data_IF_139582832988
#
_entry.id   IF_139582832988
#
_cell.length_a   1.000
_cell.length_b   1.000
_cell.length_c   1.000
_cell.angle_alpha   90.00
_cell.angle_beta   90.00
_cell.angle_gamma   90.00
#
_symmetry.space_group_name_H-M   'P 1'
#
loop_
_entity.id
_entity.type
_entity.pdbx_description
1 polymer ?
#
# COMPACT_ATOMS: atom_id res chain seq x y z
N UNK A 1 -18.94 -16.95 8.18
CA UNK A 1 -18.68 -15.46 7.20
C UNK A 1 -17.04 -15.04 7.61
N UNK A 2 -16.10 -15.42 6.62
CA UNK A 2 -14.68 -14.95 7.14
C UNK A 2 -14.80 -13.37 7.80
N UNK A 3 -14.17 -13.22 8.67
CA UNK A 3 -14.10 -12.03 9.25
C UNK A 3 -12.98 -10.81 8.95
N UNK A 4 -12.32 -11.77 8.09
CA UNK A 4 -10.91 -11.48 7.29
C UNK A 4 -10.90 -11.14 5.85
N UNK A 5 -10.60 -10.29 5.37
CA UNK A 5 -10.22 -9.69 3.84
C UNK A 5 -8.87 -9.61 3.61
N UNK A 6 -8.36 -10.45 3.36
CA UNK A 6 -6.60 -10.07 2.92
C UNK A 6 -6.18 -9.55 1.83
N UNK A 7 -7.54 -9.69 1.10
CA UNK A 7 -7.12 -9.49 -0.19
C UNK A 7 -7.93 -9.03 -1.46
N UNK A 8 -8.32 -7.56 -1.66
CA UNK A 8 -8.99 -6.42 -2.25
C UNK A 8 -9.08 -6.20 -3.69
N UNK A 9 -9.50 -6.87 -4.88
CA UNK A 9 -9.23 -5.40 -6.05
C UNK A 9 -9.92 -4.54 -5.95
N UNK A 10 -9.74 -3.50 -6.47
CA UNK A 10 -10.06 -1.90 -7.02
C UNK A 10 -10.07 -1.24 -8.06
N UNK A 11 -10.80 -0.83 -8.40
CA UNK A 11 -10.65 0.68 -9.34
C UNK A 11 -10.77 1.59 -9.16
N UNK A 12 -9.35 2.45 -9.17
CA UNK A 12 -9.31 4.09 -8.88
C UNK A 12 -8.98 4.86 -9.85
N UNK A 13 -9.74 5.74 -10.11
CA UNK A 13 -10.58 6.51 -11.26
C UNK A 13 -9.82 8.17 -10.73
N UNK A 14 -8.69 9.01 -10.76
CA UNK A 14 -8.87 10.21 -10.26
C UNK A 14 -9.29 11.27 -11.40
N UNK A 15 -9.54 12.40 -10.79
CA UNK A 15 -10.12 13.61 -11.46
C UNK A 15 -9.62 13.97 -12.68
N UNK A 16 -10.58 14.36 -13.91
CA UNK A 16 -10.12 14.93 -15.25
C UNK A 16 -10.22 16.18 -14.98
N UNK A 17 -9.14 17.21 -15.38
CA UNK A 17 -9.29 18.39 -15.09
C UNK A 17 -10.55 19.21 -16.11
N UNK A 18 -10.99 20.54 -15.44
CA UNK A 18 -11.98 21.20 -16.00
C UNK A 18 -11.20 21.62 -17.69
N UNK A 19 -11.87 21.62 -18.36
CA UNK A 19 -11.41 22.86 -19.62
C UNK A 19 -11.08 23.94 -19.59
N UNK A 20 -10.25 24.81 -20.45
CA UNK A 20 -10.03 25.97 -20.22
C UNK A 20 -11.12 27.01 -21.35
N UNK A 21 -11.59 27.92 -21.10
CA UNK A 21 -12.67 28.51 -21.64
C UNK A 21 -12.46 29.42 -22.86
N UNK A 22 -13.01 29.59 -23.68
CA UNK A 22 -13.05 30.38 -25.26
C UNK A 22 -13.71 31.65 -24.81
N UNK A 23 -13.52 32.66 -24.33
CA UNK A 23 -14.46 34.30 -24.64
C UNK A 23 -13.34 35.20 -25.02
N UNK A 24 -14.70 35.90 -25.22
CA UNK A 24 -13.76 37.49 -25.88
C UNK A 24 -14.79 38.34 -25.12
N UNK A 25 -13.96 39.78 -24.76
CA UNK A 25 -14.21 41.29 -24.38
C UNK A 25 -15.22 41.49 -25.38
N UNK A 26 -16.27 41.83 -24.89
CA UNK A 26 -17.40 42.70 -25.73
C UNK A 26 -17.60 43.61 -25.53
N UNK A 27 -17.19 45.38 -25.48
CA UNK A 27 -17.53 46.11 -25.10
C UNK A 27 -18.39 47.11 -26.28
N UNK A 28 -19.27 48.20 -26.00
CA UNK A 28 -19.63 48.86 -26.87
C UNK A 28 -18.19 49.90 -28.05
N UNK A 29 -18.45 49.11 -29.21
CA UNK A 29 -17.57 49.96 -30.19
C UNK A 29 -16.05 49.67 -29.85
N UNK A 30 -16.59 47.94 -28.70
CA UNK A 30 -14.89 46.88 -29.24
C UNK A 30 -15.68 45.66 -29.38
N UNK A 31 -15.68 45.26 -30.92
CA UNK A 31 -16.60 43.99 -31.36
C UNK A 31 -15.47 42.67 -30.79
N UNK A 32 -13.97 42.80 -30.74
CA UNK A 32 -13.36 42.11 -30.66
C UNK A 32 -12.01 42.23 -29.53
N UNK A 33 -12.64 42.47 -28.37
CA UNK A 33 -11.91 43.42 -27.05
C UNK A 33 -10.92 42.22 -26.44
N UNK A 34 -10.49 41.46 -27.34
CA UNK A 34 -9.33 40.42 -26.50
C UNK A 34 -9.33 39.32 -25.97
N UNK A 35 -8.87 37.85 -25.47
CA UNK A 35 -8.88 36.75 -25.07
C UNK A 35 -9.62 37.14 -23.75
N UNK A 36 -10.76 35.93 -23.35
CA UNK A 36 -11.18 36.58 -21.66
C UNK A 36 -11.71 34.96 -21.32
N UNK A 37 -11.27 34.20 -21.90
CA UNK A 37 -11.58 32.81 -21.06
C UNK A 37 -10.36 32.47 -20.16
N UNK A 38 -11.02 31.91 -18.94
CA UNK A 38 -10.04 31.23 -18.09
C UNK A 38 -9.51 30.37 -17.84
N UNK A 39 -8.86 29.70 -17.04
CA UNK A 39 -8.63 28.14 -17.43
C UNK A 39 -9.13 26.87 -16.32
N UNK A 40 -9.24 25.56 -16.70
CA UNK A 40 -9.94 25.34 -16.21
C UNK A 40 -9.26 24.78 -15.24
N UNK A 41 -10.14 24.25 -13.77
CA UNK A 41 -9.52 23.68 -12.36
C UNK A 41 -8.53 22.19 -12.85
N UNK A 42 -7.96 22.21 -11.79
CA UNK A 42 -7.29 21.13 -11.58
C UNK A 42 -8.29 19.12 -11.01
N UNK A 43 -8.16 18.43 -11.29
CA UNK A 43 -9.03 17.24 -11.21
C UNK A 43 -8.07 16.79 -9.51
N UNK A 44 -9.31 16.20 -8.88
CA UNK A 44 -9.03 15.50 -7.41
C UNK A 44 -7.79 14.16 -7.81
N UNK A 45 -6.98 14.39 -6.63
CA UNK A 45 -6.22 12.69 -6.75
C UNK A 45 -7.36 11.99 -5.74
N UNK A 46 -6.58 10.59 -6.06
CA UNK A 46 -6.79 9.81 -5.43
C UNK A 46 -5.60 9.26 -4.72
N UNK A 47 -5.63 9.48 -2.87
CA UNK A 47 -4.73 9.45 -2.06
C UNK A 47 -4.97 8.24 -1.04
N UNK A 48 -4.32 7.54 -0.71
CA UNK A 48 -3.94 6.37 0.25
C UNK A 48 -3.47 6.83 1.27
N UNK A 49 -4.33 7.12 2.45
CA UNK A 49 -4.21 6.81 3.90
C UNK A 49 -3.81 6.04 4.90
N UNK A 50 -3.16 5.80 5.90
CA UNK A 50 -3.40 4.69 6.49
C UNK A 50 -3.82 5.30 7.88
N UNK A 51 -4.52 4.47 8.27
CA UNK A 51 -5.77 4.39 9.47
C UNK A 51 -5.53 3.42 10.23
N UNK A 52 -4.88 3.34 11.82
CA UNK A 52 -4.44 1.91 12.57
C UNK A 52 -5.79 1.72 13.42
N UNK A 53 -6.77 2.70 13.07
CA UNK A 53 -8.50 2.29 13.81
C UNK A 53 -8.93 1.11 12.41
N UNK A 54 -8.43 0.79 11.06
CA UNK A 54 -8.76 0.40 10.75
C UNK A 54 -7.84 -1.17 10.65
N UNK A 55 -8.15 -2.39 10.44
CA UNK A 55 -7.64 -3.85 10.43
C UNK A 55 -7.88 -4.49 9.56
N UNK A 56 -8.89 -4.41 9.31
CA UNK A 56 -9.32 -5.17 7.75
C UNK A 56 -10.01 -4.56 6.58
N UNK A 57 -9.14 -5.16 5.20
CA UNK A 57 -9.99 -4.79 3.51
C UNK A 57 -11.58 -4.87 3.53
N UNK A 58 -12.22 -5.50 4.78
CA UNK A 58 -13.68 -5.41 4.44
C UNK A 58 -14.66 -4.57 3.96
N UNK A 59 -14.01 -2.77 3.94
CA UNK A 59 -15.11 -2.10 3.37
C UNK A 59 -14.52 -2.30 1.81
N UNK A 60 -14.13 -2.97 1.32
CA UNK A 60 -13.14 -2.95 0.02
C UNK A 60 -13.67 -4.09 -0.51
N UNK A 61 -14.52 -5.03 -0.28
CA UNK A 61 -15.63 -5.87 -0.93
C UNK A 61 -16.84 -5.55 -1.08
N UNK A 62 -16.79 -4.75 -0.67
CA UNK A 62 -18.30 -3.74 -0.86
C UNK A 62 -17.99 -2.38 -2.17
N UNK A 63 -17.10 -1.65 -1.44
CA UNK A 63 -16.97 -0.07 -2.12
C UNK A 63 -15.65 -0.91 -2.90
N UNK A 64 -15.55 -0.97 -4.55
CA UNK A 64 -14.26 -1.54 -5.00
C UNK A 64 -14.31 -0.28 -6.40
N UNK A 65 -14.97 0.75 -6.47
CA UNK A 65 -14.85 1.72 -7.35
C UNK A 65 -14.39 3.13 -6.88
N UNK A 66 -13.48 3.61 -6.60
CA UNK A 66 -12.94 5.07 -5.98
C UNK A 66 -12.88 6.25 -6.91
N UNK A 67 -14.14 7.25 -7.10
CA UNK A 67 -13.53 8.40 -8.12
C UNK A 67 -13.53 9.27 -7.70
N UNK A 68 -12.76 9.95 -7.69
CA UNK A 68 -12.22 11.64 -7.78
C UNK A 68 -13.13 12.50 -8.51
N UNK A 69 -13.69 13.83 -8.22
CA UNK A 69 -13.95 14.85 -8.60
C UNK A 69 -13.12 15.42 -9.61
N UNK A 70 -13.88 15.65 -10.91
CA UNK A 70 -13.25 16.14 -12.14
C UNK A 70 -12.98 18.04 -11.35
N UNK A 71 -12.47 18.69 -12.09
CA UNK A 71 -12.65 19.92 -12.13
C UNK A 71 -13.65 20.82 -12.73
N UNK A 72 -14.02 22.16 -12.46
CA UNK A 72 -14.35 22.82 -13.30
C UNK A 72 -14.09 23.23 -14.81
N UNK A 73 -14.67 23.79 -15.16
CA UNK A 73 -14.63 24.29 -16.44
C UNK A 73 -13.95 26.13 -16.04
N UNK A 74 -13.27 26.33 -17.08
CA UNK A 74 -12.84 27.90 -16.63
C UNK A 74 -14.30 28.67 -17.60
N UNK A 75 -14.34 29.79 -17.08
CA UNK A 75 -15.13 30.56 -16.89
C UNK A 75 -15.01 32.17 -17.53
N UNK A 76 -15.46 33.16 -18.09
CA UNK A 76 -15.45 34.60 -18.79
C UNK A 76 -14.98 35.11 -17.54
N UNK A 77 -14.74 36.19 -18.35
CA UNK A 77 -13.55 37.32 -17.40
C UNK A 77 -12.22 36.84 -16.52
N UNK A 78 -11.92 36.07 -17.29
CA UNK A 78 -10.29 35.36 -16.63
C UNK A 78 -10.67 34.57 -15.48
N UNK A 79 -11.62 34.53 -15.43
CA UNK A 79 -12.39 33.16 -13.81
C UNK A 79 -11.81 32.03 -13.84
N UNK A 80 -10.85 31.58 -13.39
CA UNK A 80 -10.71 29.92 -13.34
C UNK A 80 -11.32 29.28 -12.84
N UNK A 81 -11.73 28.03 -13.59
CA UNK A 81 -12.55 26.79 -12.45
C UNK A 81 -11.64 26.27 -11.44
N UNK A 82 -12.86 26.31 -10.41
CA UNK A 82 -12.16 25.63 -8.98
C UNK A 82 -11.71 24.16 -9.46
N UNK A 83 -10.46 23.99 -8.58
CA UNK A 83 -10.20 22.71 -8.35
C UNK A 83 -10.78 21.66 -7.83
N UNK A 84 -10.73 20.25 -7.99
CA UNK A 84 -11.58 19.08 -7.22
C UNK A 84 -10.70 19.43 -6.24
N UNK A 85 -11.42 18.60 -4.64
CA UNK A 85 -10.64 18.12 -3.63
C UNK A 85 -10.12 16.31 -3.56
N UNK A 86 -9.29 16.56 -3.57
CA UNK A 86 -8.94 14.85 -3.43
C UNK A 86 -9.23 14.10 -3.02
N UNK A 87 -9.22 12.88 -3.47
CA UNK A 87 -10.52 11.49 -2.43
C UNK A 87 -9.11 11.14 -1.74
N UNK A 88 -9.36 10.84 -0.03
CA UNK A 88 -8.74 10.00 0.75
C UNK A 88 -9.09 8.88 0.92
N UNK A 89 -9.05 7.96 0.61
CA UNK A 89 -8.98 6.57 0.73
C UNK A 89 -8.77 5.68 2.10
N UNK A 90 -9.34 5.30 3.05
CA UNK A 90 -8.41 5.20 4.68
C UNK A 90 -7.91 3.37 4.30
N UNK A 91 -6.95 3.19 4.58
CA UNK A 91 -6.14 1.85 4.45
C UNK A 91 -5.56 1.68 5.62
N UNK A 92 -5.62 0.21 6.07
CA UNK A 92 -5.28 -0.40 7.61
C UNK A 92 -3.60 -0.54 7.32
N UNK A 93 -2.89 -0.35 8.40
CA UNK A 93 -1.23 -0.34 7.99
C UNK A 93 -0.70 -1.90 7.58
N UNK A 94 0.31 -2.01 7.38
CA UNK A 94 0.13 -3.62 6.36
C UNK A 94 0.02 -3.60 5.32
N UNK A 95 -0.72 -2.40 4.48
CA UNK A 95 -1.32 -2.86 3.29
C UNK A 95 -0.40 -2.82 2.09
N UNK A 96 -0.10 -3.71 1.46
CA UNK A 96 0.32 -3.90 -0.13
C UNK A 96 -0.63 -3.29 -0.98
N UNK A 97 -0.09 -2.39 -2.04
CA UNK A 97 -0.76 -1.81 -3.39
C UNK A 97 0.27 -2.73 -4.16
N UNK A 98 -0.48 -3.39 -5.09
CA UNK A 98 0.06 -3.77 -6.23
C UNK A 98 -1.11 -2.98 -7.44
N UNK A 99 0.42 -3.40 -8.43
CA UNK A 99 -1.06 -2.90 -9.91
C UNK A 99 -1.60 -4.14 -10.29
N UNK A 100 -2.88 -4.44 -10.46
CA UNK A 100 -3.86 -5.45 -10.69
C UNK A 100 -3.24 -6.18 -12.09
N UNK A 101 -2.68 -5.44 -13.50
CA UNK A 101 -2.84 -6.13 -14.40
C UNK A 101 -0.61 -6.48 -14.33
N UNK A 102 -0.02 -5.97 -13.86
CA UNK A 102 1.33 -6.00 -13.97
C UNK A 102 1.70 -6.93 -13.04
N UNK A 103 1.26 -7.15 -11.77
CA UNK A 103 1.53 -7.67 -10.37
C UNK A 103 2.73 -6.88 -9.79
N UNK A 104 3.01 -5.50 -10.43
CA UNK A 104 4.43 -4.89 -9.17
C UNK A 104 3.94 -4.26 -8.42
N UNK A 105 4.47 -4.35 -7.44
CA UNK A 105 4.52 -3.61 -5.72
C UNK A 105 4.36 -1.99 -6.24
N UNK A 106 3.38 -1.14 -5.85
CA UNK A 106 3.55 0.11 -6.01
C UNK A 106 4.39 1.08 -4.81
N UNK A 107 3.01 0.36 -3.49
CA UNK A 107 4.17 0.60 -2.50
C UNK A 107 3.23 -0.08 -1.33
N UNK A 108 4.18 -0.41 0.19
CA UNK A 108 4.04 -0.46 0.66
C UNK A 108 3.42 0.39 2.14
N UNK A 109 2.10 0.34 2.74
CA UNK A 109 1.43 1.18 3.82
C UNK A 109 1.77 0.92 5.04
N UNK A 110 2.43 1.11 5.96
CA UNK A 110 3.03 0.94 7.08
C UNK A 110 2.54 1.78 8.25
N UNK A 111 3.37 2.98 7.89
CA UNK A 111 3.82 3.35 8.95
C UNK A 111 2.46 4.71 8.89
N UNK A 112 2.20 5.18 10.69
CA UNK A 112 0.80 6.08 10.71
C UNK A 112 0.48 7.07 9.70
N UNK A 113 -0.64 7.75 9.38
CA UNK A 113 -1.13 8.64 8.98
C UNK A 113 -0.24 8.49 7.31
N UNK A 114 0.80 7.70 7.12
CA UNK A 114 1.29 7.90 6.13
C UNK A 114 0.50 7.74 4.62
N UNK A 115 0.90 8.76 3.80
CA UNK A 115 -0.09 8.74 2.40
C UNK A 115 0.84 8.90 1.17
N UNK A 116 0.14 7.97 0.23
CA UNK A 116 0.47 7.70 -0.98
C UNK A 116 -0.54 8.18 -2.43
N UNK A 117 0.00 8.67 -2.91
CA UNK A 117 -0.86 9.39 -4.04
C UNK A 117 -0.79 8.33 -5.05
N UNK A 118 -1.79 7.37 -5.16
CA UNK A 118 -2.14 6.32 -6.17
C UNK A 118 -2.28 6.02 -7.76
N UNK A 119 -3.30 7.87 -7.89
CA UNK A 119 -3.82 8.58 -8.79
C UNK A 119 -3.92 9.59 -9.25
N UNK A 120 -3.11 10.39 -9.86
CA UNK A 120 -2.79 11.83 -10.10
C UNK A 120 -4.44 12.43 -10.82
N UNK A 121 -4.94 13.35 -10.17
CA UNK A 121 -5.86 14.19 -10.57
C UNK A 121 -5.11 14.98 -12.04
N UNK A 122 -5.86 15.07 -12.97
CA UNK A 122 -5.45 15.73 -14.46
C UNK A 122 -5.61 17.26 -14.40
N UNK A 123 -4.37 18.19 -14.66
CA UNK A 123 -4.21 19.13 -14.64
C UNK A 123 -6.04 20.03 -15.68
N UNK A 124 -5.70 20.97 -15.38
CA UNK A 124 -6.93 21.77 -15.96
C UNK A 124 -6.64 22.56 -17.36
N UNK A 125 -7.19 22.84 -18.24
CA UNK A 125 -6.81 23.10 -19.84
C UNK A 125 -6.88 24.34 -19.62
N UNK A 126 -5.80 25.07 -20.47
CA UNK A 126 -5.61 26.54 -20.74
C UNK A 126 -6.65 27.42 -21.10
N UNK A 127 -7.18 28.72 -21.00
CA UNK A 127 -7.70 29.23 -21.74
C UNK A 127 -7.63 30.07 -22.82
N UNK A 128 -8.26 30.42 -23.48
CA UNK A 128 -7.73 31.70 -24.35
C UNK A 128 -6.91 32.84 -24.28
N UNK A 129 -6.94 33.04 -22.99
CA UNK A 129 -5.93 34.08 -22.81
C UNK A 129 -4.21 34.03 -22.86
N UNK A 130 -3.87 32.17 -22.16
CA UNK A 130 -2.76 31.98 -22.03
C UNK A 130 -2.36 31.60 -23.50
N UNK A 131 -2.79 31.70 -24.53
CA UNK A 131 -3.01 31.40 -26.29
C UNK A 131 -2.93 33.20 -27.11
N UNK A 132 -2.84 34.17 -26.18
CA UNK A 132 -2.44 35.29 -26.53
C UNK A 132 -1.06 36.03 -27.42
N UNK A 133 -0.57 36.38 -28.14
CA UNK A 133 0.13 36.75 -29.12
C UNK A 133 0.05 37.98 -29.59
N UNK A 134 1.50 38.84 -30.14
CA UNK A 134 1.02 39.87 -30.81
C UNK A 134 0.89 39.93 -31.99
N UNK A 135 0.82 38.71 -32.33
CA UNK A 135 0.72 38.48 -33.75
C UNK A 135 -0.58 37.62 -33.92
N UNK A 136 -1.53 37.01 -32.57
CA UNK A 136 -3.06 36.44 -32.63
C UNK A 136 -3.08 36.98 -31.43
N UNK A 137 -3.33 38.57 -31.10
CA UNK A 137 -4.35 38.55 -29.99
C UNK A 137 -5.21 38.35 -29.55
N UNK A 138 -6.21 38.05 -30.33
CA UNK A 138 -7.42 37.46 -29.67
C UNK A 138 -7.59 36.10 -30.46
N UNK A 139 -6.67 34.81 -29.55
CA UNK A 139 -6.83 33.75 -30.16
C UNK A 139 -8.49 32.60 -29.69
N UNK A 140 -8.81 31.62 -30.87
CA UNK A 140 -9.74 30.69 -30.74
C UNK A 140 -9.03 29.53 -30.10
N UNK A 141 -7.90 29.41 -29.48
CA UNK A 141 -7.23 28.41 -28.62
C UNK A 141 -8.32 28.48 -27.51
N UNK A 142 -7.97 26.79 -26.89
CA UNK A 142 -8.32 26.92 -25.45
C UNK A 142 -7.92 24.96 -25.62
N UNK A 143 -7.66 24.66 -24.45
CA UNK A 143 -6.89 23.37 -24.05
C UNK A 143 -8.34 22.57 -23.32
N UNK A 144 -8.10 21.67 -23.48
CA UNK A 144 -9.01 20.52 -22.80
C UNK A 144 -8.77 20.19 -21.54
N UNK A 145 -9.29 19.57 -20.23
CA UNK A 145 -8.21 19.02 -19.00
C UNK A 145 -7.90 17.85 -19.75
N UNK A 146 -6.56 17.59 -18.63
CA UNK A 146 -6.23 17.05 -18.76
C UNK A 146 -6.74 15.88 -18.48
N UNK A 147 -7.29 13.77 -18.51
CA UNK A 147 -7.95 12.81 -18.16
C UNK A 147 -6.72 12.24 -17.06
N UNK A 148 -7.72 12.05 -15.76
CA UNK A 148 -7.19 11.80 -14.31
C UNK A 148 -6.78 10.25 -14.81
N UNK A 149 -5.56 9.68 -14.29
CA UNK A 149 -4.93 8.83 -14.08
C UNK A 149 -5.86 7.66 -13.71
N UNK A 150 -6.16 6.26 -14.36
CA UNK A 150 -7.19 5.11 -13.86
C UNK A 150 -6.29 3.88 -13.69
N UNK A 151 -6.29 3.40 -12.78
CA UNK A 151 -5.42 2.15 -12.20
C UNK A 151 -6.45 1.21 -11.84
N UNK A 152 -6.14 -0.60 -12.13
CA UNK A 152 -6.78 -1.47 -11.50
C UNK A 152 -5.48 -1.84 -10.07
N UNK A 153 -5.93 -1.96 -9.14
CA UNK A 153 -4.94 -2.46 -7.88
C UNK A 153 -5.58 -3.57 -7.29
N UNK A 154 -4.79 -4.39 -6.69
CA UNK A 154 -4.87 -5.04 -5.80
C UNK A 154 -4.52 -5.31 -4.45
N UNK A 155 -4.76 -4.55 -3.38
CA UNK A 155 -4.61 -4.20 -2.12
C UNK A 155 -4.17 -6.12 -1.60
N UNK A 156 -3.53 -6.06 -0.61
CA UNK A 156 -2.92 -7.21 0.11
C UNK A 156 -2.72 -6.79 1.46
N UNK A 157 -3.24 -6.77 2.46
CA UNK A 157 -3.32 -6.91 3.61
C UNK A 157 -2.52 -7.97 4.44
N UNK A 158 -0.90 -7.58 5.03
CA UNK A 158 -0.05 -8.52 5.61
C UNK A 158 -0.43 -8.33 6.97
N UNK A 159 -1.38 -9.41 7.60
CA UNK A 159 -1.67 -9.46 8.69
C UNK A 159 -0.17 -9.55 9.78
N UNK A 160 -0.21 -8.52 10.49
CA UNK A 160 1.44 -7.98 10.99
C UNK A 160 0.65 -8.72 12.72
N UNK A 161 1.49 -9.84 13.24
CA UNK A 161 0.99 -10.49 14.67
C UNK A 161 1.69 -9.26 15.42
N UNK A 162 1.04 -8.30 16.09
CA UNK A 162 1.34 -7.32 17.83
C UNK A 162 2.02 -8.34 18.54
N UNK A 163 1.98 -9.68 18.56
CA UNK A 163 2.23 -10.80 19.67
C UNK A 163 2.91 -11.92 19.00
N UNK A 164 3.76 -12.29 19.19
CA UNK A 164 4.49 -13.71 18.88
C UNK A 164 4.74 -14.58 20.44
N UNK A 165 4.09 -15.84 19.99
CA UNK A 165 4.37 -16.79 20.76
C UNK A 165 5.88 -17.86 20.56
N UNK A 166 6.05 -17.95 21.35
CA UNK A 166 7.54 -18.81 21.27
C UNK A 166 7.52 -19.45 22.09
N UNK A 167 8.41 -20.71 21.96
CA UNK A 167 8.52 -22.08 22.66
C UNK A 167 8.11 -23.35 21.82
N UNK A 168 8.73 -24.51 23.22
CA UNK A 168 9.17 -25.85 22.10
C UNK A 168 8.00 -26.09 21.65
N UNK A 169 8.16 -26.73 20.82
CA UNK A 169 7.14 -27.87 20.52
C UNK A 169 6.27 -28.37 21.18
N UNK A 170 5.10 -29.00 21.36
CA UNK A 170 3.92 -29.29 22.31
C UNK A 170 4.19 -29.07 23.98
N UNK A 171 4.54 -27.31 23.74
CA UNK A 171 4.06 -26.55 24.91
C UNK A 171 3.08 -25.91 25.15
N UNK A 172 2.21 -26.17 24.19
CA UNK A 172 0.56 -25.68 23.68
C UNK A 172 0.75 -24.33 23.04
N UNK A 173 1.13 -23.89 22.59
CA UNK A 173 1.12 -22.55 21.29
C UNK A 173 0.18 -22.41 20.96
N UNK A 174 -0.23 -23.71 19.77
CA UNK A 174 -1.44 -23.60 18.97
C UNK A 174 -2.80 -23.75 19.62
N UNK A 175 -3.09 -24.15 20.91
CA UNK A 175 -3.59 -24.80 21.61
C UNK A 175 -4.02 -23.18 22.03
N UNK A 176 -3.26 -22.82 22.81
CA UNK A 176 -3.53 -21.23 22.98
C UNK A 176 -4.17 -20.25 22.82
N UNK A 177 -3.52 -20.19 21.29
CA UNK A 177 -3.47 -19.64 20.08
C UNK A 177 -5.32 -20.04 19.43
N UNK A 178 -5.95 -20.98 19.84
CA UNK A 178 -6.78 -21.51 19.68
C UNK A 178 -7.90 -21.43 20.26
N UNK A 179 -7.64 -21.06 21.68
CA UNK A 179 -8.77 -20.58 22.97
C UNK A 179 -8.74 -19.16 22.75
N UNK A 180 -8.05 -18.56 22.87
CA UNK A 180 -8.18 -16.81 22.81
C UNK A 180 -9.04 -16.73 21.93
N UNK A 181 -8.24 -17.15 20.37
CA UNK A 181 -9.02 -16.51 19.48
C UNK A 181 -10.56 -16.29 18.99
N UNK A 182 -10.54 -15.10 18.75
CA UNK A 182 -12.12 -14.82 19.05
C UNK A 182 -13.00 -15.22 17.40
N UNK A 183 -11.86 -16.08 16.35
CA UNK A 183 -12.44 -16.79 15.48
C UNK A 183 -11.42 -17.99 15.32
N UNK A 184 -11.62 -19.00 14.56
CA UNK A 184 -10.56 -20.03 14.28
C UNK A 184 -9.42 -19.58 13.76
N UNK A 185 -8.68 -19.96 14.64
CA UNK A 185 -7.05 -19.42 13.67
C UNK A 185 -7.11 -19.64 12.38
N UNK A 186 -6.14 -18.98 11.28
CA UNK A 186 -6.43 -19.04 10.16
C UNK A 186 -4.38 -19.78 9.86
N UNK A 187 -4.58 -20.50 8.71
CA UNK A 187 -3.26 -20.75 8.13
C UNK A 187 -3.11 -20.01 7.25
N UNK A 188 -2.24 -18.55 7.91
CA UNK A 188 -1.68 -17.54 6.69
C UNK A 188 -1.03 -18.21 5.86
N UNK A 189 -1.53 -18.42 4.64
CA UNK A 189 -1.08 -18.91 3.46
C UNK A 189 -0.06 -17.79 2.62
N UNK A 190 1.08 -17.67 3.14
CA UNK A 190 2.07 -16.20 2.41
C UNK A 190 2.63 -17.66 1.54
N UNK A 191 2.43 -17.06 -0.04
CA UNK A 191 3.27 -18.07 -0.72
C UNK A 191 4.38 -17.81 -0.71
N UNK A 192 5.14 -17.01 0.48
CA UNK A 192 7.00 -17.05 -0.18
C UNK A 192 7.38 -17.72 1.73
N UNK A 193 6.36 -18.00 2.46
CA UNK A 193 6.97 -19.19 3.18
C UNK A 193 6.47 -20.34 3.18
N UNK A 194 8.04 -21.05 3.40
CA UNK A 194 8.11 -22.61 3.35
C UNK A 194 7.96 -22.93 5.08
N UNK A 195 7.38 -22.13 5.80
CA UNK A 195 6.48 -22.40 7.54
C UNK A 195 5.60 -21.19 7.21
N UNK A 196 4.27 -21.71 7.86
CA UNK A 196 3.23 -20.99 7.63
C UNK A 196 2.52 -20.52 9.23
N UNK A 197 2.63 -19.22 9.42
CA UNK A 197 2.38 -19.13 10.63
C UNK A 197 0.68 -19.32 10.84
N UNK A 198 0.44 -19.57 12.21
CA UNK A 198 -0.95 -19.52 12.56
C UNK A 198 -1.30 -18.70 13.27
N UNK A 199 -2.35 -17.74 12.43
CA UNK A 199 -2.61 -16.18 12.95
C UNK A 199 -4.20 -16.59 13.72
N UNK A 200 -4.52 -15.90 15.00
CA UNK A 200 -5.31 -15.06 15.45
C UNK A 200 -5.45 -14.20 16.01
N UNK A 201 -6.18 -13.80 15.53
CA UNK A 201 -7.13 -12.37 16.71
C UNK A 201 -8.27 -12.93 17.87
N UNK A 202 -7.40 -12.07 18.69
CA UNK A 202 -7.48 -11.98 20.53
C UNK A 202 -8.28 -10.48 20.55
N UNK A 203 -9.30 -10.79 21.43
CA UNK A 203 -10.55 -9.34 21.64
C UNK A 203 -10.23 -10.02 23.27
N UNK A 204 -9.66 -8.44 24.12
CA UNK A 204 -9.85 -8.72 25.46
C UNK A 204 -10.95 -8.41 26.14
N UNK A 205 -11.53 -8.54 27.17
CA UNK A 205 -12.86 -7.68 28.02
C UNK A 205 -13.13 -6.36 27.92
N UNK A 206 -11.66 -5.72 27.90
CA UNK A 206 -12.07 -4.09 27.80
C UNK A 206 -12.21 -3.77 26.63
N UNK A 207 -12.24 -4.49 25.72
CA UNK A 207 -12.42 -4.46 24.08
C UNK A 207 -11.11 -4.34 23.14
N UNK A 208 -10.01 -3.66 23.78
CA UNK A 208 -8.92 -4.04 23.20
C UNK A 208 -8.55 -5.42 21.93
N UNK A 209 -8.04 -5.11 20.96
CA UNK A 209 -8.02 -6.54 19.86
C UNK A 209 -6.50 -6.05 19.40
N UNK A 210 -5.83 -7.59 19.21
CA UNK A 210 -4.88 -7.55 19.00
C UNK A 210 -4.57 -8.91 18.24
N UNK A 211 -3.45 -8.82 16.99
CA UNK A 211 -3.30 -10.01 16.26
C UNK A 211 -1.77 -10.98 16.89
N UNK A 212 -2.49 -11.95 17.18
CA UNK A 212 -1.58 -13.17 17.92
C UNK A 212 -0.97 -14.04 16.94
N UNK A 213 0.30 -14.32 16.71
CA UNK A 213 1.10 -15.60 15.31
C UNK A 213 1.77 -16.28 16.25
N UNK A 214 1.32 -17.40 16.01
CA UNK A 214 2.21 -18.82 16.55
C UNK A 214 3.65 -18.76 15.48
N UNK A 215 4.95 -18.49 16.02
CA UNK A 215 6.05 -18.30 15.35
C UNK A 215 6.50 -20.05 15.23
N UNK A 216 6.52 -20.83 14.54
CA UNK A 216 7.22 -22.30 13.95
C UNK A 216 8.31 -21.81 13.45
N UNK A 217 9.25 -22.71 13.76
CA UNK A 217 10.49 -22.82 12.89
C UNK A 217 11.23 -21.93 13.55
N UNK A 218 11.40 -20.55 14.52
CA UNK A 218 12.08 -20.55 15.15
C UNK A 218 13.41 -21.17 15.93
N UNK A 219 12.48 -22.38 16.34
CA UNK A 219 13.23 -23.44 17.41
C UNK A 219 14.05 -24.55 16.49
N UNK A 220 12.76 -24.86 15.53
CA UNK A 220 13.59 -26.59 14.59
C UNK A 220 14.58 -26.04 13.62
N UNK A 221 14.89 -24.73 12.99
CA UNK A 221 15.61 -24.21 11.42
C UNK A 221 16.89 -24.01 11.42
N UNK A 222 17.19 -23.02 12.84
CA UNK A 222 18.34 -22.26 13.18
C UNK A 222 19.78 -23.25 12.74
N UNK A 223 19.48 -24.35 13.73
CA UNK A 223 21.14 -25.62 13.47
C UNK A 223 20.95 -25.60 12.73
N UNK A 224 20.59 -26.25 11.25
CA UNK A 224 20.29 -26.84 10.60
C UNK A 224 20.57 -26.01 8.65
N UNK A 225 20.84 -24.62 9.11
CA UNK A 225 21.36 -24.10 7.61
C UNK A 225 20.23 -23.85 6.93
N UNK A 226 18.97 -24.23 6.46
CA UNK A 226 17.67 -23.95 6.53
C UNK A 226 17.18 -22.91 6.06
N UNK A 227 17.84 -21.45 5.40
CA UNK A 227 17.33 -20.30 6.00
C UNK A 227 15.79 -19.96 6.03
N UNK A 228 15.43 -19.44 6.87
CA UNK A 228 14.07 -18.65 7.14
C UNK A 228 14.16 -17.80 6.07
N UNK A 229 12.99 -17.86 5.06
CA UNK A 229 13.11 -17.30 4.02
C UNK A 229 13.15 -15.63 4.23
N UNK A 230 13.75 -14.50 4.26
CA UNK A 230 14.13 -13.10 4.66
C UNK A 230 12.52 -12.45 4.84
N UNK A 231 11.48 -12.68 4.12
CA UNK A 231 10.19 -12.30 4.41
C UNK A 231 9.32 -12.77 5.16
N UNK A 232 10.31 -14.16 5.82
CA UNK A 232 9.39 -14.76 7.30
C UNK A 232 9.82 -13.72 8.12
N UNK A 233 11.28 -13.75 8.22
CA UNK A 233 12.24 -12.69 8.88
C UNK A 233 11.29 -11.09 9.36
N UNK A 234 10.79 -10.70 8.31
CA UNK A 234 10.15 -9.25 8.28
C UNK A 234 8.61 -9.22 9.38
N UNK A 235 8.52 -10.41 9.10
CA UNK A 235 6.84 -10.34 9.67
C UNK A 235 7.24 -10.45 11.61
N UNK A 236 8.25 -11.38 11.82
CA UNK A 236 8.70 -11.37 12.72
C UNK A 236 9.15 -10.18 13.93
N UNK A 237 9.77 -9.10 12.70
CA UNK A 237 10.30 -8.20 13.19
C UNK A 237 9.37 -6.91 13.38
N UNK A 238 8.28 -7.04 13.58
CA UNK A 238 6.90 -6.32 13.72
C UNK A 238 6.35 -6.60 15.11
N UNK A 239 6.35 -7.89 15.28
CA UNK A 239 6.12 -8.38 17.05
C UNK A 239 6.48 -7.57 17.94
N UNK A 240 5.83 -7.05 18.52
CA UNK A 240 6.04 -6.06 19.36
C UNK A 240 6.09 -6.93 21.16
N UNK A 241 5.45 -7.67 21.62
CA UNK A 241 5.46 -8.32 22.73
C UNK A 241 5.93 -9.72 22.49
N UNK A 242 6.57 -10.83 23.44
CA UNK A 242 6.74 -12.16 23.16
C UNK A 242 6.31 -12.57 24.14
N UNK A 243 5.46 -13.77 24.13
CA UNK A 243 4.56 -14.82 24.99
C UNK A 243 5.74 -15.81 24.82
N UNK A 244 6.22 -15.99 25.57
CA UNK A 244 7.43 -17.44 25.70
C UNK A 244 6.26 -18.40 26.31
N UNK A 245 5.41 -19.01 25.87
CA UNK A 245 4.97 -20.74 26.63
C UNK A 245 5.94 -21.75 26.96
N UNK A 246 5.84 -21.86 27.94
CA UNK A 246 7.06 -22.77 28.69
C UNK A 246 5.78 -24.17 29.31
N UNK A 247 5.91 -25.30 29.17
CA UNK A 247 5.18 -26.81 29.87
C UNK A 247 5.86 -26.70 31.32
N UNK A 248 4.70 -26.58 32.02
CA UNK A 248 5.20 -26.91 33.74
C UNK A 248 5.27 -28.00 33.98
N UNK A 249 4.78 -28.98 33.18
CA UNK A 249 4.44 -30.19 33.77
C UNK A 249 5.45 -31.04 33.11
N UNK A 250 6.43 -30.50 32.97
CA UNK A 250 7.23 -31.63 32.58
C UNK A 250 7.72 -32.69 31.38
N UNK A 251 6.20 -32.43 31.15
CA UNK A 251 5.67 -34.27 30.48
C UNK A 251 6.60 -34.70 29.28
N UNK A 252 7.62 -34.03 28.92
CA UNK A 252 8.71 -34.71 27.93
C UNK A 252 9.92 -34.81 28.90
N UNK A 253 10.06 -34.66 29.92
CA UNK A 253 10.76 -34.80 30.72
C UNK A 253 12.97 -33.89 30.49
N UNK A 254 11.86 -32.52 30.30
CA UNK A 254 12.19 -31.68 29.86
C UNK A 254 12.69 -30.29 31.18
N UNK A 255 13.53 -30.26 31.73
CA UNK A 255 13.58 -29.09 32.83
C UNK A 255 13.19 -27.81 31.99
N UNK A 256 11.82 -27.02 32.60
CA UNK A 256 11.39 -25.75 32.24
C UNK A 256 12.24 -24.72 32.22
N UNK A 257 13.32 -24.72 33.21
CA UNK A 257 14.10 -23.43 33.23
C UNK A 257 15.14 -23.75 32.49
N UNK A 258 15.60 -24.76 31.12
CA UNK A 258 16.77 -25.11 30.39
C UNK A 258 16.09 -24.86 29.18
N UNK A 259 14.47 -24.77 29.28
CA UNK A 259 13.73 -24.52 27.76
C UNK A 259 13.62 -23.41 27.85
N UNK A 260 13.35 -22.49 28.83
CA UNK A 260 13.32 -21.18 29.29
C UNK A 260 14.80 -20.52 28.23
N UNK A 261 16.04 -20.76 29.08
CA UNK A 261 17.07 -20.54 28.43
C UNK A 261 17.37 -20.87 27.43
N UNK A 262 17.23 -21.82 26.79
CA UNK A 262 17.34 -22.50 25.66
C UNK A 262 16.63 -21.61 24.39
N UNK A 263 15.40 -21.13 24.24
CA UNK A 263 14.70 -20.35 23.59
C UNK A 263 15.50 -19.02 23.69
N UNK A 264 15.61 -18.49 25.06
CA UNK A 264 16.49 -17.45 24.79
C UNK A 264 17.80 -17.11 23.53
N UNK A 265 18.28 -18.33 24.13
CA UNK A 265 20.01 -18.22 23.59
C UNK A 265 19.11 -18.12 21.86
N UNK A 266 18.12 -19.07 20.95
CA UNK A 266 18.08 -19.09 20.30
C UNK A 266 17.56 -17.86 19.51
N UNK A 267 16.92 -16.83 20.18
CA UNK A 267 15.92 -15.69 19.92
C UNK A 267 17.43 -14.87 19.72
N UNK A 268 18.38 -14.97 20.70
CA UNK A 268 19.62 -14.04 20.71
C UNK A 268 20.18 -14.09 19.37
N UNK A 269 20.77 -15.52 18.83
CA UNK A 269 21.19 -16.01 17.88
C UNK A 269 20.47 -15.56 16.26
N UNK A 270 19.42 -15.31 16.41
CA UNK A 270 18.40 -14.30 15.28
C UNK A 270 19.11 -13.02 15.07
N UNK A 271 19.69 -12.46 15.76
CA UNK A 271 20.02 -11.37 16.04
C UNK A 271 18.83 -9.88 15.11
N UNK A 272 17.50 -10.46 15.42
CA UNK A 272 16.46 -9.42 15.07
C UNK A 272 16.04 -8.51 16.28
N UNK A 273 17.11 -8.51 17.24
CA UNK A 273 16.78 -7.39 18.49
C UNK A 273 15.28 -7.80 19.21
N UNK A 274 14.85 -9.24 19.24
CA UNK A 274 14.02 -10.08 19.56
C UNK A 274 13.94 -9.82 21.28
N UNK A 275 15.61 -10.06 21.79
CA UNK A 275 15.36 -10.57 22.86
C UNK A 275 15.49 -8.59 23.62
N UNK A 276 15.18 -7.44 22.95
CA UNK A 276 14.58 -6.40 23.55
C UNK A 276 13.08 -6.26 23.46
N UNK A 277 12.61 -6.92 23.20
CA UNK A 277 11.32 -6.75 23.42
C UNK A 277 10.55 -7.09 24.61
N UNK A 278 9.72 -6.76 25.26
CA UNK A 278 9.07 -7.07 26.21
C UNK A 278 8.50 -8.53 26.18
N UNK A 279 9.44 -9.29 27.48
CA UNK A 279 8.66 -10.53 27.06
C UNK A 279 7.20 -11.19 28.30
N UNK A 280 6.74 -11.93 28.15
CA UNK A 280 5.61 -12.24 29.29
C UNK A 280 5.76 -13.48 28.98
N UNK A 281 6.23 -14.27 30.43
CA UNK A 281 6.27 -16.05 30.66
C UNK A 281 5.10 -16.48 31.01
N UNK A 282 4.67 -17.27 29.88
CA UNK A 282 3.75 -18.19 30.42
C UNK A 282 3.47 -19.54 30.57
N UNK A 283 3.75 -19.78 31.94
CA UNK A 283 3.44 -21.01 32.43
C UNK A 283 2.43 -21.92 32.38
N UNK A 284 2.58 -22.76 31.05
CA UNK A 284 1.41 -23.37 30.75
C UNK A 284 1.22 -24.85 31.22
N UNK A 285 0.07 -25.49 31.48
CA UNK A 285 -0.38 -26.91 31.69
C UNK A 285 -0.45 -27.02 33.25
N UNK A 286 -0.81 -25.90 33.72
CA UNK A 286 -0.95 -25.94 35.57
C UNK A 286 -2.32 -27.25 35.84
N UNK A 287 -3.30 -27.50 34.80
CA UNK A 287 -3.69 -28.27 35.03
C UNK A 287 -3.06 -30.07 35.24
N UNK A 288 -2.02 -30.10 35.51
CA UNK A 288 -1.01 -31.50 35.03
C UNK A 288 -0.40 -31.74 36.53
N UNK A 289 -0.31 -32.62 37.18
CA UNK A 289 0.25 -33.12 38.42
C UNK A 289 1.83 -32.50 38.12
N UNK A 290 2.42 -32.08 39.53
CA UNK A 290 3.50 -31.50 39.74
C UNK A 290 3.99 -30.16 39.06
N UNK A 291 3.07 -29.57 38.30
CA UNK A 291 3.27 -28.24 37.56
C UNK A 291 3.56 -26.87 38.39
N UNK A 292 2.78 -27.31 39.69
CA UNK A 292 2.66 -26.28 40.74
C UNK A 292 4.41 -26.19 41.45
N UNK A 293 4.63 -27.38 41.57
CA UNK A 293 6.21 -27.70 42.28
C UNK A 293 7.28 -27.31 41.38
N UNK A 294 6.87 -27.40 40.08
CA UNK A 294 8.26 -27.36 38.78
C UNK A 294 7.87 -25.65 38.72
N UNK A 295 7.23 -25.16 39.18
CA UNK A 295 6.48 -23.56 38.91
C UNK A 295 7.52 -22.94 40.02
N UNK A 296 7.50 -23.34 40.98
CA UNK A 296 7.77 -22.87 42.23
C UNK A 296 9.86 -22.77 41.84
N UNK A 297 9.97 -24.21 41.12
CA UNK A 297 11.46 -24.14 41.45
C UNK A 297 11.95 -23.52 40.45
N UNK A 298 10.68 -23.35 39.11
CA UNK A 298 11.52 -22.11 38.04
C UNK A 298 11.78 -20.47 38.50
N UNK A 299 10.51 -20.50 39.58
CA UNK A 299 11.32 -18.76 39.63
C UNK A 299 12.17 -18.84 40.69
N UNK A 300 12.25 -19.87 41.70
CA UNK A 300 13.64 -19.60 41.93
C UNK A 300 14.63 -19.68 41.52
N UNK A 301 14.85 -20.24 40.33
CA UNK A 301 15.78 -20.16 39.55
C UNK A 301 16.26 -18.98 39.07
N UNK A 302 15.14 -18.42 38.20
CA UNK A 302 14.58 -17.38 37.43
C UNK A 302 15.40 -16.13 38.58
N UNK A 303 14.74 -16.32 40.02
CA UNK A 303 15.63 -15.03 40.78
C UNK A 303 17.12 -15.45 41.25
N UNK A 304 17.08 -16.47 41.23
CA UNK A 304 19.37 -16.54 41.26
C UNK A 304 20.02 -15.76 40.28
N UNK A 305 19.16 -15.73 38.52
CA UNK A 305 20.43 -15.55 37.80
C UNK A 305 19.75 -13.76 37.20
N UNK A 306 18.78 -13.42 38.06
CA UNK A 306 18.58 -12.01 37.80
C UNK A 306 19.00 -10.77 38.85
N UNK A 307 19.77 -10.34 38.16
CA UNK A 307 20.10 -9.28 38.82
C UNK A 307 19.26 -8.25 39.92
N UNK A 308 19.45 -7.47 40.65
CA UNK A 308 18.50 -6.96 41.69
C UNK A 308 18.01 -5.29 41.09
N UNK A 309 18.60 -5.20 39.37
CA UNK A 309 18.37 -4.03 38.51
C UNK A 309 17.66 -3.99 37.46
N UNK A 310 17.73 -5.35 37.13
CA UNK A 310 16.80 -5.83 35.93
C UNK A 310 15.64 -6.28 36.02
N UNK A 311 14.80 -5.72 34.94
CA UNK A 311 13.12 -5.73 35.04
C UNK A 311 13.24 -7.22 35.04
N UNK A 312 12.67 -8.23 35.84
CA UNK A 312 11.89 -9.32 35.91
C UNK A 312 10.80 -9.68 35.26
N UNK A 313 10.82 -10.78 34.07
CA UNK A 313 9.68 -10.99 33.35
C UNK A 313 8.33 -11.09 34.20
N UNK A 314 7.68 -10.71 33.60
CA UNK A 314 6.17 -10.97 34.42
C UNK A 314 5.54 -12.60 33.94
N UNK A 315 5.34 -13.31 35.15
CA UNK A 315 4.80 -14.99 34.58
C UNK A 315 3.62 -14.72 35.14
N UNK A 316 2.61 -15.24 34.05
CA UNK A 316 1.48 -15.75 34.14
C UNK A 316 1.40 -17.68 34.12
N UNK A 317 0.57 -17.58 35.51
CA UNK A 317 0.11 -19.49 35.59
C UNK A 317 -1.01 -19.69 34.55
N UNK A 318 -0.94 -20.47 33.81
CA UNK A 318 -2.41 -20.87 32.88
C UNK A 318 -2.73 -22.30 32.47
N UNK A 319 -3.52 -22.80 32.40
CA UNK A 319 -3.94 -23.79 31.60
C UNK A 319 -4.60 -23.65 30.19
N UNK A 320 -3.65 -23.87 28.94
CA UNK A 320 -4.75 -23.25 28.01
C UNK A 320 -5.77 -24.70 27.39
N UNK A 321 -5.61 -25.71 28.39
CA UNK A 321 -7.03 -26.84 27.99
C UNK A 321 -7.97 -26.62 29.01
N UNK A 322 -7.52 -26.15 30.58
CA UNK A 322 -8.73 -25.90 31.36
C UNK A 322 -9.52 -24.62 31.01
N UNK A 323 -8.88 -23.93 30.26
CA UNK A 323 -9.08 -22.18 29.94
C UNK A 323 -8.96 -21.52 31.44
N UNK A 324 -8.26 -21.54 32.54
CA UNK A 324 -7.57 -21.09 33.36
C UNK A 324 -6.66 -19.96 33.12
N UNK A 325 -6.87 -18.78 33.43
CA UNK A 325 -5.76 -18.03 33.90
C UNK A 325 -5.72 -17.03 32.41
N UNK A 326 -6.40 -17.20 31.29
CA UNK A 326 -6.33 -16.52 30.32
C UNK A 326 -6.49 -15.16 30.40
N UNK A 327 -7.80 -14.59 30.35
CA UNK A 327 -8.19 -13.79 30.34
C UNK A 327 -7.44 -12.64 31.15
N UNK A 328 -6.68 -12.95 32.43
CA UNK A 328 -5.74 -12.27 33.15
C UNK A 328 -4.03 -11.70 32.16
N UNK A 329 -3.89 -12.83 31.69
CA UNK A 329 -3.08 -12.83 30.43
C UNK A 329 -3.10 -12.17 29.50
N UNK A 330 -4.32 -11.67 28.47
CA UNK A 330 -4.92 -11.41 27.58
C UNK A 330 -4.63 -9.76 27.93
N UNK A 331 -5.55 -9.53 29.10
CA UNK A 331 -5.38 -7.81 29.47
C UNK A 331 -4.25 -7.48 30.09
N UNK A 332 -3.14 -8.35 30.33
CA UNK A 332 -2.20 -8.09 30.83
C UNK A 332 -0.94 -7.38 29.11
N UNK A 333 -1.34 -8.44 28.51
CA UNK A 333 -0.99 -8.33 27.21
C UNK A 333 -1.37 -6.99 26.30
N UNK A 334 -2.21 -6.92 26.63
CA UNK A 334 -3.13 -5.82 25.68
C UNK A 334 -2.64 -4.29 26.00
N UNK A 335 -2.17 -4.37 27.90
CA UNK A 335 -1.81 -3.44 28.15
C UNK A 335 -0.43 -2.95 28.08
N UNK A 336 0.50 -4.23 27.79
CA UNK A 336 1.87 -4.24 27.46
C UNK A 336 2.04 -3.82 26.11
N UNK A 337 1.23 -4.16 25.04
CA UNK A 337 0.83 -3.27 23.95
C UNK A 337 0.58 -1.92 23.69
N UNK A 338 -0.18 -1.35 24.38
CA UNK A 338 -0.10 -0.23 24.59
C UNK A 338 0.77 0.81 25.24
N UNK A 339 1.88 0.26 25.81
CA UNK A 339 3.09 1.12 26.19
C UNK A 339 4.32 0.69 25.46
N UNK A 340 4.48 -0.28 25.04
CA UNK A 340 5.64 -0.43 23.64
C UNK A 340 5.45 0.09 22.19
N UNK A 341 6.00 1.11 21.92
CA UNK A 341 6.45 1.69 21.13
C UNK A 341 6.43 0.30 19.73
N UNK A 342 6.89 1.00 18.75
CA UNK A 342 6.60 0.01 17.39
C UNK A 342 8.39 0.12 17.68
N UNK A 343 8.49 -1.00 17.05
CA UNK A 343 10.26 -1.14 16.82
C UNK A 343 10.54 -1.19 15.16
N UNK A 344 11.42 -0.50 15.38
CA UNK A 344 11.98 -0.05 13.76
C UNK A 344 13.11 -0.73 13.90
N UNK A 345 13.59 -1.91 12.57
CA UNK A 345 14.42 -2.57 13.04
C UNK A 345 15.54 -1.94 11.93
N UNK A 346 15.37 -0.67 10.86
CA UNK A 346 16.53 -0.30 9.79
C UNK A 346 16.49 1.02 10.57
N UNK A 347 17.72 1.54 10.92
CA UNK A 347 18.27 2.76 10.83
C UNK A 347 17.68 3.66 9.34
N UNK A 348 17.00 5.01 9.30
CA UNK A 348 16.56 5.53 8.04
C UNK A 348 17.48 5.59 6.88
N UNK A 349 18.87 5.44 7.24
CA UNK A 349 20.07 5.31 6.41
C UNK A 349 19.78 4.24 5.91
N UNK A 350 19.80 2.80 6.04
CA UNK A 350 19.02 1.45 4.89
C UNK A 350 18.21 1.53 4.11
N UNK A 351 16.99 2.50 4.33
CA UNK A 351 16.27 2.93 3.49
C UNK A 351 16.61 3.81 2.44
N UNK A 352 17.61 3.79 1.77
CA UNK A 352 18.25 4.92 0.38
C UNK A 352 18.69 3.98 -0.71
N UNK A 353 18.16 2.35 -0.49
CA UNK A 353 18.74 1.97 -1.71
C UNK A 353 17.97 1.15 -2.67
N UNK A 354 16.46 1.32 -2.07
CA UNK A 354 15.24 0.75 -2.52
C UNK A 354 14.19 1.58 -3.27
N UNK A 355 14.08 3.10 -2.78
CA UNK A 355 13.25 3.92 -3.60
C UNK A 355 13.97 3.27 -5.07
N UNK A 356 13.22 2.68 -6.10
CA UNK A 356 13.21 2.49 -7.13
C UNK A 356 12.41 3.53 -7.97
N UNK A 357 13.30 4.90 -8.18
CA UNK A 357 12.90 5.75 -8.29
C UNK A 357 12.38 5.35 -9.78
N UNK A 358 10.75 5.48 -10.05
CA UNK A 358 10.51 5.21 -11.51
C UNK A 358 11.16 7.15 -11.98
N UNK A 359 12.89 6.73 -12.23
CA UNK A 359 12.75 7.91 -13.80
C UNK A 359 12.22 7.39 -14.96
N UNK A 360 11.38 8.79 -15.20
CA UNK A 360 11.53 8.57 -16.71
C UNK A 360 12.42 8.13 -17.42
N UNK A 361 12.08 6.88 -18.14
CA UNK A 361 13.55 6.17 -19.46
C UNK A 361 12.89 7.27 -20.44
N UNK A 362 13.96 8.24 -20.51
CA UNK A 362 14.10 9.09 -21.74
C UNK A 362 14.52 8.29 -22.99
N UNK A 363 14.17 7.61 -23.01
CA UNK A 363 14.34 6.51 -24.43
C UNK A 363 13.12 6.10 -24.96
N UNK A 364 12.32 6.41 -24.32
CA UNK A 364 10.78 5.85 -24.57
C UNK A 364 10.30 6.92 -26.02
N UNK A 365 10.51 6.34 -27.23
CA UNK A 365 10.35 7.06 -28.30
C UNK A 365 8.14 7.75 -27.77
N UNK A 366 8.38 8.92 -28.36
CA UNK A 366 7.24 9.54 -27.75
C UNK A 366 5.92 8.75 -28.64
N UNK A 367 5.88 8.26 -29.43
CA UNK A 367 5.07 7.53 -30.25
C UNK A 367 5.15 6.46 -30.78
N UNK A 368 4.76 5.56 -31.57
CA UNK A 368 4.85 4.25 -32.01
C UNK A 368 3.56 4.48 -33.38
N UNK A 369 4.13 3.75 -34.03
CA UNK A 369 3.59 3.83 -35.52
C UNK A 369 2.97 2.31 -36.23
N UNK A 370 1.92 1.98 -36.26
CA UNK A 370 1.70 0.66 -36.64
C UNK A 370 0.52 0.74 -38.03
N UNK A 371 0.62 0.00 -38.80
CA UNK A 371 -0.61 0.07 -40.12
C UNK A 371 -1.58 -1.58 -40.07
N UNK A 372 -2.61 -1.03 -40.19
CA UNK A 372 -3.78 -1.39 -39.94
C UNK A 372 -4.02 -2.27 -41.41
N UNK A 373 -4.85 -3.31 -41.04
CA UNK A 373 -5.20 -4.16 -42.05
C UNK A 373 -5.76 -3.26 -43.27
N UNK A 374 -6.60 -2.12 -43.08
CA UNK A 374 -7.00 -1.30 -44.31
C UNK A 374 -6.28 -0.13 -44.71
N UNK A 375 -4.23 -0.15 -44.45
CA UNK A 375 -3.36 0.13 -44.80
C UNK A 375 -3.47 1.73 -44.18
N UNK A 376 -4.40 1.79 -43.47
CA UNK A 376 -4.20 3.26 -42.39
C UNK A 376 -3.19 3.21 -41.66
N UNK A 377 -2.33 4.65 -41.15
CA UNK A 377 -1.73 3.94 -40.63
C UNK A 377 -2.15 5.29 -39.14
N UNK A 378 -1.70 4.30 -37.98
CA UNK A 378 -2.24 3.83 -36.98
C UNK A 378 -0.68 4.61 -35.71
N UNK A 379 -1.18 5.94 -35.14
CA UNK A 379 -0.59 6.69 -34.10
C UNK A 379 -0.77 6.18 -32.93
N UNK A 380 0.18 5.13 -32.37
CA UNK A 380 -0.14 5.45 -30.59
C UNK A 380 0.80 5.65 -29.69
N UNK A 381 0.56 6.00 -28.63
CA UNK A 381 1.13 6.73 -27.18
C UNK A 381 0.86 7.65 -26.04
N UNK A 382 1.27 7.24 -24.92
CA UNK A 382 0.86 8.20 -24.03
C UNK A 382 0.75 9.25 -23.94
N UNK A 383 2.03 10.19 -24.38
CA UNK A 383 2.07 11.87 -24.61
C UNK A 383 1.64 12.12 -26.04
N UNK A 384 1.23 11.29 -27.10
CA UNK A 384 0.77 11.49 -28.03
C UNK A 384 -0.99 11.65 -27.92
N UNK A 385 -1.36 10.79 -27.42
CA UNK A 385 -3.59 10.06 -27.34
C UNK A 385 -3.24 11.37 -25.86
N UNK A 386 -2.51 11.85 -24.62
CA UNK A 386 -3.06 12.76 -23.81
C UNK A 386 -2.83 14.27 -24.53
N UNK A 387 -1.56 14.41 -25.82
CA UNK A 387 -1.84 15.49 -26.76
C UNK A 387 -3.21 15.92 -27.13
N UNK A 388 -3.74 14.80 -27.79
CA UNK A 388 -4.55 14.64 -28.24
C UNK A 388 -6.40 15.07 -27.65
N UNK A 389 -6.45 13.95 -26.35
CA UNK A 389 -7.30 14.29 -25.51
C UNK A 389 -7.31 15.84 -25.27
N UNK A 390 -6.75 16.11 -24.99
CA UNK A 390 -6.26 17.57 -24.11
C UNK A 390 -6.79 18.75 -25.60
N UNK A 391 -6.60 18.20 -27.13
CA UNK A 391 -6.86 18.99 -27.78
C UNK A 391 -8.51 19.22 -27.98
N UNK A 392 -8.94 20.78 -28.42
CA UNK A 392 -10.14 20.94 -28.83
C UNK A 392 -10.33 20.59 -30.12
N UNK A 393 -10.96 19.70 -30.91
CA UNK A 393 -10.97 18.96 -32.12
C UNK A 393 -12.14 19.78 -33.12
N UNK A 394 -12.69 21.11 -32.24
CA UNK A 394 -13.81 21.65 -32.86
C UNK A 394 -13.41 22.95 -33.33
N UNK A 395 -12.07 23.28 -33.35
CA UNK A 395 -11.90 24.63 -33.26
C UNK A 395 -10.39 24.24 -34.13
N UNK A 396 -10.64 25.27 -35.30
CA UNK A 396 -9.38 25.00 -36.68
C UNK A 396 -8.30 25.64 -36.35
N UNK A 397 -8.29 26.62 -35.01
CA UNK A 397 -6.79 27.15 -34.53
C UNK A 397 -6.06 25.91 -33.50
N UNK A 398 -6.90 25.09 -33.18
CA UNK A 398 -6.26 24.35 -32.03
C UNK A 398 -6.33 23.04 -32.69
N UNK A 399 -6.74 22.91 -33.85
CA UNK A 399 -6.38 21.76 -35.10
C UNK A 399 -5.10 21.96 -35.52
N UNK A 400 -4.34 23.23 -36.15
CA UNK A 400 -3.68 23.67 -36.66
C UNK A 400 -2.04 23.69 -35.58
N UNK A 401 -2.53 23.76 -34.09
CA UNK A 401 -1.49 23.85 -33.18
C UNK A 401 -0.91 22.45 -33.23
N UNK A 402 -2.16 21.73 -33.23
CA UNK A 402 -2.21 20.11 -32.85
C UNK A 402 -1.14 19.16 -34.05
N UNK A 403 -1.37 19.75 -35.09
CA UNK A 403 -0.46 19.67 -36.08
C UNK A 403 0.53 19.85 -36.08
N UNK A 404 0.88 21.13 -35.96
CA UNK A 404 2.45 22.02 -35.50
C UNK A 404 2.82 21.10 -34.41
N UNK A 405 2.53 20.77 -33.07
CA UNK A 405 3.00 19.76 -32.21
C UNK A 405 3.34 18.43 -32.32
N UNK A 406 2.85 17.67 -33.63
CA UNK A 406 2.85 16.43 -33.93
C UNK A 406 4.40 16.80 -34.91
N UNK A 407 4.71 17.45 -35.83
CA UNK A 407 5.61 17.53 -36.43
C UNK A 407 6.67 17.89 -35.52
N UNK A 408 7.05 18.62 -34.81
CA UNK A 408 7.94 19.10 -33.62
C UNK A 408 8.19 17.86 -32.79
N UNK A 409 7.89 16.93 -32.77
CA UNK A 409 7.24 15.47 -32.15
C UNK A 409 8.38 14.58 -33.36
N UNK A 410 8.52 14.70 -34.69
CA UNK A 410 8.93 14.18 -35.84
C UNK A 410 7.79 13.17 -36.09
N UNK A 411 6.47 13.20 -36.01
CA UNK A 411 6.12 12.43 -36.42
C UNK A 411 5.79 12.24 -38.23
N UNK A 412 5.89 13.23 -38.72
CA UNK A 412 5.74 13.33 -39.93
C UNK A 412 6.65 12.55 -40.59
N UNK A 413 8.24 12.65 -40.24
CA UNK A 413 9.55 12.30 -40.50
C UNK A 413 9.00 10.56 -40.66
N UNK A 414 9.13 10.19 -39.33
CA UNK A 414 8.77 9.16 -39.20
C UNK A 414 7.43 7.99 -39.83
N UNK A 415 6.63 8.77 -40.51
CA UNK A 415 6.14 8.55 -41.42
C UNK A 415 6.65 8.23 -42.71
N UNK A 416 6.79 9.34 -42.85
CA UNK A 416 7.67 9.18 -43.90
C UNK A 416 8.92 7.90 -44.55
N UNK A 417 9.82 7.64 -43.19
CA UNK A 417 10.82 6.91 -43.40
C UNK A 417 10.02 5.06 -43.28
N UNK A 418 8.87 5.19 -42.83
CA UNK A 418 7.96 3.83 -42.85
C UNK A 418 7.33 3.98 -44.36
N UNK A 419 7.23 4.59 -45.21
CA UNK A 419 6.65 4.66 -46.47
C UNK A 419 5.53 5.38 -46.79
N UNK A 420 5.08 6.45 -45.73
CA UNK A 420 3.40 7.03 -45.88
C UNK A 420 3.88 8.02 -47.42
N UNK A 421 2.85 8.09 -47.88
CA UNK A 421 2.57 9.54 -49.09
C UNK A 421 1.54 9.80 -48.68
N UNK A 422 1.57 10.96 -49.46
CA UNK A 422 -0.08 12.12 -49.66
C UNK A 422 -0.67 11.52 -49.82
N UNK A 423 -1.99 11.88 -49.29
CA UNK A 423 -3.39 11.03 -49.82
C UNK A 423 -3.54 9.71 -48.63
N UNK A 424 -2.36 9.51 -47.79
CA UNK A 424 -2.83 8.28 -46.97
C UNK A 424 -3.44 8.64 -45.71
N UNK A 425 -4.17 7.88 -45.05
CA UNK A 425 -4.75 7.97 -43.79
C UNK A 425 -3.93 7.68 -42.36
N UNK A 426 -4.02 8.19 -42.19
CA UNK A 426 -3.44 8.62 -39.98
C UNK A 426 -5.10 8.48 -39.14
N UNK A 427 -4.31 7.89 -38.20
CA UNK A 427 -5.64 7.08 -37.23
C UNK A 427 -4.75 7.69 -35.92
N UNK A 428 -5.16 8.86 -35.43
CA UNK A 428 -4.77 8.29 -33.76
C UNK A 428 -6.29 8.43 -32.99
N UNK A 429 -6.35 7.39 -32.12
CA UNK A 429 -7.55 6.83 -31.30
C UNK A 429 -8.37 6.56 -32.41
N UNK A 430 -9.72 7.35 -32.51
CA UNK A 430 -10.91 7.37 -32.96
C UNK A 430 -10.76 9.14 -34.08
N UNK A 431 -9.65 9.71 -34.33
CA UNK A 431 -9.58 10.52 -35.11
C UNK A 431 -8.93 10.36 -36.08
N UNK A 432 -9.63 10.55 -37.39
CA UNK A 432 -8.76 10.36 -38.82
C UNK A 432 -8.32 11.33 -39.56
N UNK A 433 -7.07 11.34 -40.02
CA UNK A 433 -7.02 12.63 -41.33
C UNK A 433 -5.85 11.99 -42.43
N UNK A 434 -5.65 13.00 -43.39
CA UNK A 434 -5.32 12.63 -44.51
C UNK A 434 -3.91 13.16 -44.27
N UNK A 435 -2.36 12.33 -44.28
CA UNK A 435 -1.30 12.70 -44.39
C UNK A 435 -1.50 13.88 -45.94
N UNK A 436 -0.78 14.76 -45.53
CA UNK A 436 -0.32 15.88 -46.24
C UNK A 436 1.06 16.21 -46.49
N UNK A 437 2.21 16.49 -47.47
CA UNK A 437 3.18 16.70 -47.54
C UNK A 437 3.51 18.40 -47.20
#
# INVERSE_FOLDING_TARGET
MSMFLDTAKISVKAGRGGDGMVAFRREKYVPNGGPWGGDGGKGGSVIFKVNEGLRTLMDFRYNRNFKAKAGEKGMTKGMHGRGAEDLIVSLPPGTTVRDANTGKVITDLVEHDQEFVVARGGRGGRGNIRFATPRNPAPEIAENGEPGEERELQLELKILADVGLVGFPSVGKSTLLSVVSAAKPKIGAYHFTTIVPNLGMVRTKSGDSFAMADLPGLIEGASQGVGLGTQFLRHIERTRVILHVIDMSASEGRDPYDDYISINNELETYNLRLMERPQIIVANKMDMPDSEENLAAFKEKLAANYDEFDDMPIIFPISSLAHQGLENLMDATAKLLANTEEFLLYDETDMQEDEAYYGFNEDERPFEITRDDDATWVLYGDKLEKLFVMTNMERDESIMKFARQLRGMGVDEALRERGAKDGDIVRIGNFEFEFVD
#
